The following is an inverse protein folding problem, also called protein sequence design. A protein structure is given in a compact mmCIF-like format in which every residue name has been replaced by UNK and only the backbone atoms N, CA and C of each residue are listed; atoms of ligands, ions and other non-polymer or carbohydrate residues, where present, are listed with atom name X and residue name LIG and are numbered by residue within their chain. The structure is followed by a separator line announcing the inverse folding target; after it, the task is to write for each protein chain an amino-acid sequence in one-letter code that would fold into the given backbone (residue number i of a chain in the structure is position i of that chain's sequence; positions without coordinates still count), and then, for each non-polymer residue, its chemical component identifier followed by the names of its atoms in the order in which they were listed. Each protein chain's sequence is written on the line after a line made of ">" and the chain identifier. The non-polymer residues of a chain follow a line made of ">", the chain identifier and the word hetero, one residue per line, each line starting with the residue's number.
data_IF_175252494205
#
_entry.id   IF_175252494205
#
_cell.length_a   1.000
_cell.length_b   1.000
_cell.length_c   1.000
_cell.angle_alpha   90.00
_cell.angle_beta   90.00
_cell.angle_gamma   90.00
#
_symmetry.space_group_name_H-M   'P 1'
#
loop_
_entity.id
_entity.type
_entity.pdbx_description
1 polymer ?
#
# COMPACT_ATOMS: atom_id res chain seq x y z
N UNK A 1 22.03 9.88 -0.94
CA UNK A 1 21.21 9.22 -1.72
C UNK A 1 19.60 9.80 -1.74
N UNK A 2 18.70 9.63 -3.06
CA UNK A 2 17.69 10.42 -2.87
C UNK A 2 17.03 9.03 -2.99
N UNK A 3 16.01 8.74 -2.55
CA UNK A 3 14.92 7.45 -2.28
C UNK A 3 13.37 8.11 -2.17
N UNK A 4 12.89 7.75 -3.32
CA UNK A 4 11.34 8.35 -3.28
C UNK A 4 10.72 6.75 -3.48
N UNK A 5 9.23 6.84 -3.11
CA UNK A 5 8.62 5.83 -2.90
C UNK A 5 7.16 5.96 -3.14
N UNK A 6 6.08 5.13 -3.83
CA UNK A 6 4.79 6.03 -3.90
C UNK A 6 3.45 4.61 -3.65
N UNK A 7 2.64 4.47 -3.19
CA UNK A 7 1.58 3.54 -3.20
C UNK A 7 0.46 3.55 -3.54
N UNK A 8 -0.50 2.76 -4.18
CA UNK A 8 -1.75 2.61 -4.71
C UNK A 8 -2.57 1.61 -4.44
N UNK A 9 -3.62 1.94 -4.45
CA UNK A 9 -4.72 0.62 -4.61
C UNK A 9 -5.70 0.51 -6.04
N UNK A 10 -5.73 -0.39 -6.26
CA UNK A 10 -6.10 -0.84 -7.39
C UNK A 10 -7.15 -2.08 -7.92
N UNK A 11 -8.18 -1.64 -8.08
CA UNK A 11 -9.38 -2.71 -8.19
C UNK A 11 -9.90 -2.58 -9.57
N UNK A 12 -10.00 -3.56 -10.48
CA UNK A 12 -10.59 -3.62 -11.89
C UNK A 12 -10.63 -2.61 -12.75
N UNK A 13 -9.53 -1.69 -12.80
CA UNK A 13 -8.70 -0.73 -13.41
C UNK A 13 -8.96 0.73 -12.78
N UNK A 14 -9.64 0.64 -11.82
CA UNK A 14 -9.89 2.02 -11.26
C UNK A 14 -9.03 2.08 -10.06
N UNK A 15 -8.28 3.01 -9.83
CA UNK A 15 -7.05 3.38 -8.85
C UNK A 15 -7.98 4.28 -7.38
N UNK A 16 -7.44 3.81 -6.36
CA UNK A 16 -8.11 4.35 -4.83
C UNK A 16 -6.83 5.14 -4.46
N UNK A 17 -6.40 6.14 -4.43
CA UNK A 17 -5.77 7.13 -3.97
C UNK A 17 -6.47 7.28 -2.35
N UNK A 18 -5.81 8.37 -1.66
CA UNK A 18 -6.12 9.28 -0.47
C UNK A 18 -7.86 8.90 -0.39
N UNK A 19 -8.23 8.90 0.16
CA UNK A 19 -9.93 9.35 0.13
C UNK A 19 -10.38 10.88 0.66
N UNK A 20 -10.97 11.58 0.21
CA UNK A 20 -11.09 12.84 0.97
C UNK A 20 -11.90 13.37 1.44
N UNK A 21 -12.83 12.60 2.06
CA UNK A 21 -13.87 12.39 3.42
C UNK A 21 -13.88 10.84 4.04
N UNK A 22 -14.83 10.62 5.20
CA UNK A 22 -14.86 9.95 5.59
C UNK A 22 -15.80 8.43 4.93
N UNK A 23 -16.97 9.51 4.39
CA UNK A 23 -17.78 9.35 3.80
C UNK A 23 -17.24 8.36 2.23
N UNK A 24 -15.88 9.07 1.52
CA UNK A 24 -15.52 7.61 0.33
C UNK A 24 -14.31 6.93 1.05
N UNK A 25 -14.16 7.46 2.22
CA UNK A 25 -13.15 6.14 2.76
C UNK A 25 -14.20 4.83 2.85
N UNK A 26 -15.55 5.08 3.81
CA UNK A 26 -16.11 4.16 3.76
C UNK A 26 -16.96 3.44 2.49
N UNK A 27 -16.99 4.12 1.50
CA UNK A 27 -17.52 3.85 0.23
C UNK A 27 -16.35 2.78 -0.50
N UNK A 28 -14.52 2.85 -0.43
CA UNK A 28 -13.76 2.46 -0.84
C UNK A 28 -13.77 1.00 -0.12
N UNK A 29 -13.90 1.04 1.08
CA UNK A 29 -13.97 -0.57 1.90
C UNK A 29 -15.48 -1.09 1.71
N UNK A 30 -16.46 -0.41 1.26
CA UNK A 30 -17.63 -1.33 0.50
C UNK A 30 -17.09 -2.36 -0.47
N UNK A 31 -16.19 -0.96 -1.55
CA UNK A 31 -16.22 -1.69 -2.66
C UNK A 31 -14.83 -2.62 -2.41
N UNK A 32 -13.77 -2.40 -1.79
CA UNK A 32 -13.14 -3.69 -1.19
C UNK A 32 -13.74 -5.29 -0.82
N UNK A 33 -14.47 -4.99 0.32
CA UNK A 33 -15.12 -5.73 0.69
C UNK A 33 -15.21 -6.95 0.11
N UNK A 34 -14.97 -8.62 0.29
CA UNK A 34 -16.12 -9.34 -0.25
C UNK A 34 -15.11 -9.07 -1.53
N UNK A 35 -13.81 -8.99 -2.00
CA UNK A 35 -12.96 -8.82 -3.42
C UNK A 35 -11.22 -9.19 -3.19
N UNK A 36 -10.95 -9.22 -4.51
CA UNK A 36 -9.66 -9.38 -4.82
C UNK A 36 -9.49 -8.12 -5.18
N UNK A 37 -8.34 -6.89 -4.69
CA UNK A 37 -7.64 -5.84 -5.08
C UNK A 37 -6.24 -6.12 -4.64
N UNK A 38 -5.19 -5.06 -5.70
CA UNK A 38 -3.98 -5.01 -6.05
C UNK A 38 -3.20 -3.91 -4.75
N UNK A 39 -2.67 -3.83 -4.26
CA UNK A 39 -1.57 -3.47 -3.21
C UNK A 39 -0.27 -2.92 -4.24
N UNK A 40 0.15 -1.67 -4.71
CA UNK A 40 0.74 -1.83 -5.77
C UNK A 40 2.03 -0.50 -5.06
N UNK A 41 3.10 -0.69 -4.67
CA UNK A 41 4.28 -0.02 -4.05
C UNK A 41 5.55 0.00 -5.26
N UNK A 42 5.69 1.12 -5.43
CA UNK A 42 7.07 1.73 -5.99
C UNK A 42 8.33 2.05 -5.48
N UNK A 43 9.33 1.85 -6.13
CA UNK A 43 10.33 2.21 -4.86
C UNK A 43 11.31 2.94 -6.18
N UNK A 44 12.07 4.07 -5.55
CA UNK A 44 13.44 4.55 -6.70
C UNK A 44 14.03 5.02 -5.65
N UNK A 45 15.65 4.46 -6.29
CA UNK A 45 16.68 4.71 -5.40
C UNK A 45 17.77 6.03 -6.53
N UNK A 46 18.26 7.10 -6.05
CA UNK A 46 19.01 7.65 -7.01
C UNK A 46 20.28 7.62 -5.92
N UNK A 47 21.70 7.53 -6.54
CA UNK A 47 23.10 8.01 -6.20
C UNK A 47 23.01 9.52 -6.79
N UNK A 48 23.10 10.47 -6.10
CA UNK A 48 22.26 11.59 -6.38
C UNK A 48 23.97 12.39 -7.02
N UNK A 49 25.68 12.02 -7.01
CA UNK A 49 26.48 12.34 -8.08
C UNK A 49 26.77 11.88 -9.32
N UNK A 50 26.35 10.09 -9.19
CA UNK A 50 26.72 9.56 -10.48
C UNK A 50 25.41 9.49 -11.46
N UNK A 51 24.54 9.65 -10.77
CA UNK A 51 22.59 10.29 -11.11
C UNK A 51 22.39 8.16 -11.56
N UNK A 52 23.10 7.33 -11.35
CA UNK A 52 22.41 5.94 -11.28
C UNK A 52 21.05 5.60 -10.23
N UNK A 53 20.13 5.20 -11.22
CA UNK A 53 19.02 5.14 -10.33
C UNK A 53 18.49 3.54 -10.50
N UNK A 54 18.44 2.71 -9.74
CA UNK A 54 17.23 2.08 -9.45
C UNK A 54 16.06 2.08 -8.97
N UNK A 55 14.95 1.38 -10.03
CA UNK A 55 13.67 1.58 -9.43
C UNK A 55 12.89 -0.06 -9.67
N UNK A 56 11.95 -0.27 -8.87
CA UNK A 56 11.02 -1.35 -8.96
C UNK A 56 9.94 -1.09 -8.41
N UNK A 57 8.59 -1.91 -8.90
CA UNK A 57 7.54 -1.99 -8.52
C UNK A 57 7.06 -3.41 -8.09
N UNK A 58 6.02 -3.14 -7.23
CA UNK A 58 6.12 -4.70 -6.30
C UNK A 58 4.71 -4.20 -5.78
N UNK A 59 3.91 -5.66 -6.40
CA UNK A 59 2.36 -5.89 -6.46
C UNK A 59 2.01 -7.43 -5.26
N UNK A 60 0.85 -6.89 -4.69
CA UNK A 60 0.25 -7.58 -3.86
C UNK A 60 -1.49 -8.11 -3.93
N UNK A 61 -1.53 -9.09 -4.16
CA UNK A 61 -2.65 -9.46 -4.49
C UNK A 61 -3.64 -9.52 -2.95
N UNK A 62 -4.73 -8.94 -2.42
CA UNK A 62 -5.22 -8.89 -1.29
C UNK A 62 -6.49 -8.86 -1.46
N UNK A 63 -7.23 -10.07 -0.79
CA UNK A 63 -8.85 -10.59 -0.83
C UNK A 63 -8.96 -10.36 0.75
N UNK A 64 -10.32 -8.82 0.47
CA UNK A 64 -11.07 -9.09 1.94
C UNK A 64 -12.23 -10.20 1.80
N UNK A 65 -12.11 -10.34 2.96
CA UNK A 65 -13.40 -11.28 3.34
C UNK A 65 -14.56 -10.08 3.61
N UNK A 66 -16.11 -10.73 3.77
CA UNK A 66 -17.16 -9.40 3.31
C UNK A 66 -17.16 -9.03 4.95
N UNK A 67 -17.18 -7.84 4.80
CA UNK A 67 -17.12 -6.45 5.90
C UNK A 67 -18.37 -5.75 6.40
N UNK A 68 -19.05 -6.69 7.57
CA UNK A 68 -20.20 -5.69 7.39
C UNK A 68 -20.10 -4.35 8.18
N UNK A 69 -21.20 -3.72 7.69
CA UNK A 69 -21.19 -1.78 7.58
C UNK A 69 -20.32 -1.66 9.08
N UNK A 70 -20.79 -2.41 10.38
CA UNK A 70 -20.33 -1.59 11.58
C UNK A 70 -18.99 -2.07 11.66
N UNK A 71 -18.22 -2.85 10.95
CA UNK A 71 -16.55 -3.46 11.57
C UNK A 71 -16.35 -1.98 10.34
N UNK A 72 -17.11 -1.40 8.96
CA UNK A 72 -16.13 -0.99 7.95
C UNK A 72 -16.55 1.31 9.16
N UNK A 73 -17.36 1.08 9.69
CA UNK A 73 -17.68 2.03 10.36
C UNK A 73 -16.97 2.48 11.58
N UNK A 74 -16.61 0.94 12.44
CA UNK A 74 -15.94 1.14 13.58
C UNK A 74 -14.67 1.15 13.11
N UNK A 75 -13.63 0.74 11.99
CA UNK A 75 -12.91 1.13 11.21
C UNK A 75 -12.28 2.09 11.03
N UNK A 76 -13.38 3.19 10.18
CA UNK A 76 -12.79 3.91 9.78
C UNK A 76 -12.76 5.20 10.87
N UNK A 77 -13.58 5.64 11.69
CA UNK A 77 -13.53 6.13 12.96
C UNK A 77 -12.31 6.25 13.84
N UNK A 78 -11.63 4.99 14.41
CA UNK A 78 -10.72 4.40 14.75
C UNK A 78 -9.41 5.15 13.90
N UNK A 79 -9.33 4.80 13.15
CA UNK A 79 -8.14 4.81 12.27
C UNK A 79 -7.81 5.83 11.19
N UNK A 80 -6.80 6.77 10.61
CA UNK A 80 -6.28 7.83 10.11
C UNK A 80 -6.56 7.66 8.60
N UNK A 81 -7.92 6.44 8.61
CA UNK A 81 -8.15 6.42 6.51
C UNK A 81 -8.12 7.22 5.94
N UNK A 82 -7.48 9.13 6.22
CA UNK A 82 -7.92 9.42 4.74
C UNK A 82 -6.17 9.42 4.87
N UNK A 83 -5.17 9.48 5.18
CA UNK A 83 -3.75 9.62 4.94
C UNK A 83 -3.07 7.80 4.00
N UNK A 84 -4.82 7.09 3.53
CA UNK A 84 -3.79 5.95 3.17
C UNK A 84 -4.51 5.51 1.67
N UNK A 85 -4.25 5.38 0.83
CA UNK A 85 -4.83 4.82 -0.23
C UNK A 85 -5.38 3.56 0.22
N UNK A 86 -6.52 3.40 -0.73
CA UNK A 86 -7.74 2.94 -0.39
C UNK A 86 -8.72 2.41 1.01
N UNK A 87 -7.88 3.72 1.87
CA UNK A 87 -8.58 4.35 3.13
C UNK A 87 -8.59 3.16 4.43
N UNK A 88 -6.99 2.07 3.92
CA UNK A 88 -7.03 1.08 4.67
C UNK A 88 -5.36 0.97 4.86
N UNK A 89 -4.70 0.55 6.14
CA UNK A 89 -2.94 0.66 6.71
C UNK A 89 -2.90 -0.92 6.99
N UNK A 90 -1.92 -1.50 7.41
CA UNK A 90 -1.32 -2.82 7.07
C UNK A 90 -2.20 -3.22 8.36
N UNK A 91 -2.53 -2.70 9.43
CA UNK A 91 -3.63 -3.18 10.72
C UNK A 91 -4.70 -3.71 9.54
N UNK A 92 -5.64 -3.10 9.10
CA UNK A 92 -6.61 -3.56 8.09
C UNK A 92 -6.47 -4.86 7.40
N UNK A 93 -5.50 -5.35 6.98
CA UNK A 93 -5.06 -6.29 6.18
C UNK A 93 -4.98 -7.77 7.47
N UNK A 94 -4.89 -7.29 8.62
CA UNK A 94 -4.66 -8.28 9.68
C UNK A 94 -5.74 -8.63 10.71
N UNK A 95 -6.88 -7.78 10.09
CA UNK A 95 -8.59 -7.41 10.31
C UNK A 95 -9.36 -7.83 9.35
N UNK A 96 -8.81 -7.71 7.95
CA UNK A 96 -9.58 -8.11 6.82
C UNK A 96 -9.39 -8.75 5.71
N UNK A 97 -8.16 -9.24 5.90
CA UNK A 97 -7.74 -10.18 4.38
C UNK A 97 -7.99 -11.64 5.03
N UNK A 98 -8.80 -12.36 4.04
CA UNK A 98 -8.65 -13.73 4.09
C UNK A 98 -6.93 -14.49 3.73
N UNK A 99 -6.78 -13.55 2.73
CA UNK A 99 -6.03 -14.14 1.25
C UNK A 99 -5.28 -12.66 0.80
N UNK A 100 -3.91 -12.99 1.23
CA UNK A 100 -2.74 -12.30 0.78
C UNK A 100 -1.61 -12.76 0.09
N UNK A 101 -1.31 -12.82 -1.54
CA UNK A 101 0.09 -12.89 -1.97
C UNK A 101 0.96 -12.41 -2.77
N UNK A 102 2.36 -12.31 -2.71
CA UNK A 102 3.06 -11.72 -3.42
C UNK A 102 3.61 -11.00 -2.35
N UNK A 103 3.93 -9.50 -2.61
CA UNK A 103 5.02 -9.09 -1.55
C UNK A 103 4.33 -8.17 -0.34
N UNK A 104 4.76 -8.64 0.84
CA UNK A 104 4.30 -8.50 2.21
C UNK A 104 4.76 -7.03 2.30
N UNK A 105 4.51 -6.36 1.94
CA UNK A 105 4.31 -4.58 1.93
C UNK A 105 3.62 -3.76 2.29
N UNK A 106 2.48 -3.75 2.94
CA UNK A 106 1.53 -2.82 3.10
C UNK A 106 1.84 -1.73 4.11
N UNK A 107 2.84 -1.62 4.38
CA UNK A 107 3.26 -0.03 5.27
C UNK A 107 3.37 0.93 4.53
N UNK A 108 3.00 2.07 4.98
CA UNK A 108 3.43 3.37 4.42
C UNK A 108 4.88 4.00 4.22
N UNK A 109 5.36 2.78 3.72
CA UNK A 109 7.01 2.97 3.55
C UNK A 109 7.38 2.23 1.89
N UNK A 110 8.17 2.80 1.30
CA UNK A 110 8.58 2.09 0.13
C UNK A 110 9.21 -0.03 0.80
N UNK A 111 9.28 -0.52 -0.68
CA UNK A 111 9.37 -2.01 -0.18
C UNK A 111 11.13 -2.19 0.52
N UNK A 112 10.94 -2.26 1.72
CA UNK A 112 11.75 -1.86 2.80
C UNK A 112 13.15 -3.32 2.27
N UNK A 113 12.74 -4.41 1.89
CA UNK A 113 13.24 -5.38 0.86
C UNK A 113 14.73 -4.88 -0.08
N UNK A 114 13.64 -4.83 -0.80
CA UNK A 114 14.24 -4.01 -1.98
C UNK A 114 14.85 -2.97 -1.76
N UNK A 115 14.62 -2.07 -1.24
CA UNK A 115 15.11 -0.62 -0.80
C UNK A 115 17.02 -1.48 -0.08
N UNK A 116 16.90 -2.07 0.56
CA UNK A 116 18.35 -2.82 1.41
C UNK A 116 19.05 -3.04 0.12
N UNK A 117 18.77 -3.64 -1.01
CA UNK A 117 19.51 -4.34 -1.84
C UNK A 117 19.60 -3.35 -2.86
N UNK A 118 19.21 -2.50 -3.28
CA UNK A 118 19.68 -1.02 -3.98
C UNK A 118 20.80 0.23 -3.37
N UNK A 119 20.30 0.07 -1.95
CA UNK A 119 21.30 0.82 -1.41
C UNK A 119 23.04 0.12 -1.27
N UNK A 120 22.92 -1.45 -0.99
CA UNK A 120 24.03 -2.16 -1.26
C UNK A 120 24.77 -1.96 -2.49
N UNK A 121 24.01 -1.91 -3.80
CA UNK A 121 24.14 -2.05 -5.31
C UNK A 121 24.77 -0.76 -5.10
N UNK A 122 24.16 0.22 -4.44
CA UNK A 122 25.23 1.80 -4.63
C UNK A 122 26.75 2.01 -3.43
N UNK A 123 26.96 0.93 -2.98
CA UNK A 123 27.74 0.83 -2.01
C UNK A 123 28.07 1.27 -0.60
N UNK A 124 26.37 1.25 -0.11
CA UNK A 124 25.93 2.12 0.86
C UNK A 124 25.97 0.36 1.79
N UNK A 125 26.43 0.69 3.01
CA UNK A 125 26.47 -0.43 3.95
C UNK A 125 25.10 -0.21 5.19
N UNK A 126 24.09 -1.27 4.99
CA UNK A 126 22.88 -0.95 5.56
C UNK A 126 22.49 -2.24 5.90
#
# INVERSE_FOLDING_TARGET
>A
MVVSGDAVVSKDGRIYGKPRSMEEAAQFLRELSGSEFQFVTALAVMHSRTRKMLSTVEVSDISFRPLAEHEIQAYIRKYSVLHYAGAFESDAVLFFADRIAGSYNFVPAPPVSRLIVYLRAHGVNV
#
